data_IF_882065206608
#
_entry.id   IF_882065206608
#
_cell.length_a   1.000
_cell.length_b   1.000
_cell.length_c   1.000
_cell.angle_alpha   90.00
_cell.angle_beta   90.00
_cell.angle_gamma   90.00
#
_symmetry.space_group_name_H-M   'P 1'
#
loop_
_entity.id
_entity.type
_entity.pdbx_description
1 polymer ?
#
# COMPACT_ATOMS: atom_id res chain seq x y z
N UNK A 1 -11.94 1.31 -4.73
CA UNK A 1 -12.29 2.19 -5.78
C UNK A 1 -11.41 2.26 -6.45
N UNK A 2 -11.73 2.02 -8.01
CA UNK A 2 -10.29 2.47 -8.83
C UNK A 2 -10.55 3.72 -9.87
N UNK A 3 -9.73 4.38 -10.24
CA UNK A 3 -9.53 5.55 -11.12
C UNK A 3 -8.77 4.71 -12.27
N UNK A 4 -9.15 5.18 -13.94
CA UNK A 4 -8.13 5.65 -14.81
C UNK A 4 -7.78 6.96 -15.13
N UNK A 5 -6.31 6.65 -15.30
CA UNK A 5 -5.59 8.05 -15.70
C UNK A 5 -4.54 7.45 -17.07
N UNK A 6 -4.02 8.62 -17.65
CA UNK A 6 -3.32 8.15 -18.80
C UNK A 6 -2.25 9.04 -19.15
N UNK A 7 -0.90 8.47 -19.04
CA UNK A 7 0.53 8.75 -18.21
C UNK A 7 1.52 8.53 -19.29
N UNK A 8 1.85 9.74 -19.65
CA UNK A 8 3.38 9.93 -20.79
C UNK A 8 4.40 9.49 -20.00
N UNK A 9 5.09 8.35 -19.99
CA UNK A 9 6.33 8.00 -19.55
C UNK A 9 7.69 8.17 -20.73
N UNK A 10 8.53 8.56 -20.00
CA UNK A 10 10.05 7.90 -21.01
C UNK A 10 9.78 6.32 -21.76
N UNK A 11 10.35 6.21 -22.38
CA UNK A 11 11.02 4.94 -23.27
C UNK A 11 11.54 3.92 -22.25
N UNK A 12 12.11 4.78 -21.83
CA UNK A 12 13.44 3.59 -20.79
C UNK A 12 12.69 3.01 -19.75
N UNK A 13 11.68 4.14 -18.88
CA UNK A 13 10.35 3.81 -18.46
C UNK A 13 9.68 2.35 -18.47
N UNK A 14 9.33 2.86 -19.68
CA UNK A 14 8.18 2.01 -20.59
C UNK A 14 9.05 0.64 -21.22
N UNK A 15 9.91 0.17 -21.45
CA UNK A 15 10.99 -0.48 -21.67
C UNK A 15 11.46 -1.52 -20.44
N UNK A 16 11.80 -1.09 -19.25
CA UNK A 16 12.19 -1.13 -18.30
C UNK A 16 10.61 -2.30 -17.57
N UNK A 17 9.54 -1.67 -17.72
CA UNK A 17 8.22 -1.95 -16.79
C UNK A 17 8.17 -3.34 -17.63
N UNK A 18 7.86 -3.08 -19.10
CA UNK A 18 7.33 -4.39 -20.04
C UNK A 18 8.90 -5.19 -19.83
N UNK A 19 9.88 -5.30 -19.89
CA UNK A 19 10.97 -6.68 -19.34
C UNK A 19 10.36 -7.19 -18.14
N UNK A 20 10.21 -6.48 -17.32
CA UNK A 20 9.69 -6.69 -15.52
C UNK A 20 8.41 -7.59 -15.71
N UNK A 21 7.39 -7.35 -16.44
CA UNK A 21 6.13 -7.50 -16.83
C UNK A 21 6.48 -8.79 -17.47
N UNK A 22 6.94 -8.63 -18.26
CA UNK A 22 7.49 -10.38 -19.29
C UNK A 22 8.17 -11.39 -18.52
N UNK A 23 9.03 -11.22 -17.42
CA UNK A 23 9.90 -11.80 -16.56
C UNK A 23 8.60 -12.51 -15.63
N UNK A 24 7.77 -11.70 -14.99
CA UNK A 24 6.86 -11.84 -13.85
C UNK A 24 5.64 -12.98 -14.39
N UNK A 25 5.00 -12.63 -15.76
CA UNK A 25 3.78 -12.86 -16.58
C UNK A 25 2.80 -12.02 -15.85
N UNK A 26 3.09 -10.78 -15.52
CA UNK A 26 2.21 -10.06 -14.85
C UNK A 26 1.59 -9.13 -15.97
N UNK A 27 0.76 -8.41 -15.74
CA UNK A 27 0.65 -7.00 -17.13
C UNK A 27 1.44 -5.53 -16.72
N UNK A 28 1.08 -5.28 -17.42
CA UNK A 28 2.31 -3.83 -17.76
C UNK A 28 1.55 -2.78 -16.25
N UNK A 29 0.50 -2.97 -16.31
CA UNK A 29 -0.47 -2.17 -15.56
C UNK A 29 -0.29 -2.20 -14.35
N UNK A 30 -0.05 -3.60 -14.08
CA UNK A 30 0.00 -4.43 -12.42
C UNK A 30 1.55 -3.76 -12.03
N UNK A 31 2.76 -3.93 -13.07
CA UNK A 31 4.03 -3.66 -12.55
C UNK A 31 3.71 -2.16 -12.35
N UNK A 32 3.51 -1.34 -13.03
CA UNK A 32 3.44 0.39 -13.45
C UNK A 32 2.54 0.72 -11.43
N UNK A 33 2.07 0.06 -11.18
CA UNK A 33 0.80 0.48 -10.23
C UNK A 33 1.85 0.16 -8.76
N UNK A 34 2.43 -1.24 -9.18
CA UNK A 34 3.07 -1.66 -7.53
C UNK A 34 4.35 -0.68 -7.40
N UNK A 35 5.10 -0.05 -8.63
CA UNK A 35 6.27 1.18 -8.49
C UNK A 35 5.72 2.47 -7.89
N UNK A 36 4.24 2.69 -8.37
CA UNK A 36 4.01 4.41 -8.03
C UNK A 36 3.31 3.59 -6.47
N UNK A 37 2.68 2.83 -6.39
CA UNK A 37 2.78 2.30 -4.84
C UNK A 37 3.84 2.89 -3.88
N UNK A 38 5.06 1.90 -4.56
CA UNK A 38 6.05 1.41 -3.66
C UNK A 38 6.88 3.26 -3.63
N UNK A 39 6.57 4.09 -4.73
CA UNK A 39 7.17 5.51 -4.51
C UNK A 39 6.19 6.20 -3.09
N UNK A 40 4.76 6.09 -3.59
CA UNK A 40 4.34 6.85 -2.44
C UNK A 40 4.79 6.33 -1.00
N UNK A 41 4.83 5.23 -0.92
CA UNK A 41 5.62 4.30 0.48
C UNK A 41 6.74 4.69 0.97
N UNK A 42 7.50 5.50 -0.33
CA UNK A 42 8.73 6.36 -0.20
C UNK A 42 9.13 7.48 0.72
N UNK A 43 7.93 8.34 0.27
CA UNK A 43 7.79 9.56 0.37
C UNK A 43 8.14 9.79 1.97
N UNK A 44 9.07 10.50 2.59
CA UNK A 44 9.37 10.59 3.91
C UNK A 44 7.76 11.31 4.60
N UNK A 45 7.58 11.12 5.58
CA UNK A 45 6.11 11.33 6.61
C UNK A 45 6.17 12.53 6.75
N UNK A 46 7.57 13.41 6.92
CA UNK A 46 7.80 14.63 7.76
C UNK A 46 7.74 15.52 5.98
N UNK A 47 7.75 14.94 5.10
CA UNK A 47 7.18 15.78 4.25
C UNK A 47 5.68 16.13 3.68
N UNK A 48 4.93 15.52 4.20
CA UNK A 48 3.22 15.24 4.18
C UNK A 48 2.73 16.21 4.84
N UNK A 49 1.45 16.87 4.20
CA UNK A 49 0.93 18.08 4.41
C UNK A 49 -0.02 17.71 6.20
N UNK A 50 0.02 18.50 6.79
CA UNK A 50 -1.09 17.99 8.19
C UNK A 50 -1.97 17.20 8.26
N UNK A 51 -2.93 17.03 7.16
CA UNK A 51 -3.93 16.49 6.96
C UNK A 51 -3.77 15.29 6.52
N UNK A 52 -2.81 15.03 5.66
CA UNK A 52 -2.31 13.38 5.20
C UNK A 52 -1.37 12.77 6.30
N UNK A 53 -0.68 13.97 6.98
CA UNK A 53 0.02 12.99 8.39
C UNK A 53 -1.51 12.42 9.50
N UNK A 54 -2.50 13.29 9.47
CA UNK A 54 -3.28 13.17 10.45
C UNK A 54 -4.86 11.82 9.34
N UNK A 55 -4.88 11.89 8.32
CA UNK A 55 -4.95 10.97 7.70
C UNK A 55 -4.21 9.56 7.75
N UNK A 56 -3.01 9.40 8.15
CA UNK A 56 -2.32 8.13 8.27
C UNK A 56 -2.69 7.77 9.85
N UNK A 57 -2.06 9.19 10.69
CA UNK A 57 -3.06 8.24 11.90
C UNK A 57 -3.83 7.69 12.06
N UNK A 58 -5.27 7.87 11.39
CA UNK A 58 -6.24 7.35 11.53
C UNK A 58 -6.09 6.21 10.39
N UNK A 59 -5.13 5.67 10.27
CA UNK A 59 -5.28 4.01 9.35
C UNK A 59 -5.96 3.31 10.19
N UNK A 60 -6.31 2.37 9.65
CA UNK A 60 -7.12 1.01 9.68
C UNK A 60 -7.73 0.61 8.21
N UNK A 61 -7.53 -0.88 8.42
CA UNK A 61 -8.05 -1.34 6.93
C UNK A 61 -9.44 -0.94 6.97
N UNK A 62 -10.20 -0.96 5.56
CA UNK A 62 -11.49 -1.04 5.41
C UNK A 62 -12.43 -2.22 6.17
N UNK A 63 -13.35 -1.81 6.79
CA UNK A 63 -14.13 -2.88 7.49
C UNK A 63 -14.29 -3.91 7.05
N UNK A 64 -14.36 -4.17 5.68
CA UNK A 64 -14.78 -5.62 5.05
C UNK A 64 -12.99 -6.78 4.43
N UNK A 65 -11.72 -5.68 4.41
CA UNK A 65 -10.91 -6.13 4.37
C UNK A 65 -10.05 -6.54 5.71
N UNK A 66 -10.57 -5.97 6.89
CA UNK A 66 -10.58 -6.59 8.43
C UNK A 66 -11.25 -7.48 8.30
N UNK A 67 -12.46 -7.83 8.02
CA UNK A 67 -13.07 -9.01 8.49
C UNK A 67 -12.59 -10.18 7.32
N UNK A 68 -12.45 -9.84 6.53
CA UNK A 68 -11.76 -10.76 5.36
C UNK A 68 -9.97 -11.24 6.04
N UNK A 69 -9.04 -10.31 6.70
CA UNK A 69 -8.45 -10.90 7.14
C UNK A 69 -8.49 -11.90 8.49
N UNK A 70 -9.17 -11.31 9.01
CA UNK A 70 -9.39 -12.02 10.40
C UNK A 70 -10.20 -13.44 9.95
N UNK A 71 -11.14 -13.57 9.52
CA UNK A 71 -11.55 -14.72 8.59
C UNK A 71 -10.22 -15.89 8.00
N UNK A 72 -9.60 -15.60 7.55
CA UNK A 72 -8.45 -15.73 6.80
C UNK A 72 -7.32 -15.99 7.73
N UNK A 73 -7.15 -15.57 8.45
CA UNK A 73 -6.22 -15.78 10.24
C UNK A 73 -6.71 -16.90 10.79
N UNK A 74 -8.08 -17.23 10.51
CA UNK A 74 -8.77 -18.00 11.65
C UNK A 74 -8.94 -19.41 10.97
N UNK A 75 -8.87 -19.71 9.56
CA UNK A 75 -8.84 -20.62 9.00
C UNK A 75 -7.86 -21.47 9.46
N UNK A 76 -8.61 -23.20 9.81
CA UNK A 76 -7.55 -24.32 10.04
C UNK A 76 -6.75 -24.52 8.33
N UNK A 77 -7.22 -24.76 7.41
CA UNK A 77 -6.38 -24.87 6.10
C UNK A 77 -6.76 -23.81 5.09
N UNK A 78 -5.90 -23.31 4.43
CA UNK A 78 -6.08 -22.26 3.51
C UNK A 78 -5.81 -22.97 1.98
N UNK A 79 -6.55 -22.54 0.84
CA UNK A 79 -6.54 -23.12 -0.43
C UNK A 79 -5.34 -21.95 -1.21
N UNK A 80 -4.65 -22.33 -1.90
CA UNK A 80 -3.65 -21.76 -2.14
C UNK A 80 -4.05 -20.35 -2.95
N UNK A 81 -5.31 -20.16 -3.15
CA UNK A 81 -5.74 -18.60 -3.90
C UNK A 81 -6.05 -17.93 -2.26
N UNK A 82 -6.57 -18.30 -1.30
CA UNK A 82 -6.86 -17.79 0.24
C UNK A 82 -5.00 -17.45 0.47
N UNK A 83 -3.94 -18.08 0.21
CA UNK A 83 -2.81 -18.08 1.16
C UNK A 83 -2.74 -16.98 -0.24
N UNK A 84 -2.16 -16.25 -1.03
CA UNK A 84 -1.99 -15.13 -1.41
C UNK A 84 -3.03 -14.28 -1.27
N UNK A 85 -4.69 -14.68 -1.25
CA UNK A 85 -5.25 -12.94 -0.74
C UNK A 85 -4.61 -12.68 0.63
N UNK A 86 -4.22 -13.70 1.58
CA UNK A 86 -4.06 -13.37 2.71
C UNK A 86 -2.85 -12.61 3.09
N UNK A 87 -1.95 -13.51 1.69
CA UNK A 87 -0.49 -12.80 1.93
C UNK A 87 -0.71 -11.45 1.04
N UNK A 88 -1.44 -10.75 0.31
CA UNK A 88 -1.96 -9.33 -0.03
C UNK A 88 -2.47 -8.36 1.29
N UNK A 89 -3.52 -8.80 1.89
CA UNK A 89 -3.86 -8.43 3.16
C UNK A 89 -3.13 -8.10 4.26
N UNK A 90 -2.21 -9.39 4.38
CA UNK A 90 -0.87 -8.55 5.50
C UNK A 90 0.38 -7.86 4.62
N UNK A 91 0.52 -7.40 3.77
CA UNK A 91 1.34 -6.77 3.09
C UNK A 91 0.79 -5.22 3.51
N UNK A 92 -0.64 -5.01 3.02
CA UNK A 92 -1.41 -3.71 3.25
C UNK A 92 -1.78 -3.41 4.74
N UNK A 93 -1.83 -4.26 5.20
CA UNK A 93 -1.86 -4.47 6.93
C UNK A 93 -0.64 -3.55 7.53
N UNK A 94 0.45 -4.76 7.59
CA UNK A 94 1.88 -4.28 8.04
C UNK A 94 2.29 -3.00 7.62
N UNK A 95 2.26 -2.45 6.37
CA UNK A 95 3.18 -1.51 5.76
C UNK A 95 1.84 -0.36 6.03
N UNK A 96 0.56 -0.28 6.63
CA UNK A 96 0.04 0.61 6.99
C UNK A 96 0.23 1.04 8.57
N UNK A 97 0.24 0.26 9.56
CA UNK A 97 0.68 -0.02 10.52
C UNK A 97 2.18 0.86 10.80
N UNK A 98 2.74 0.53 10.02
CA UNK A 98 4.15 1.20 10.23
C UNK A 98 4.27 2.54 9.98
N UNK A 99 3.11 2.58 8.66
CA UNK A 99 3.20 4.60 8.22
C UNK A 99 2.50 5.11 9.10
N UNK A 100 1.78 4.54 10.01
CA UNK A 100 0.42 4.99 10.67
C UNK A 100 1.55 5.41 12.21
N UNK A 101 2.40 4.52 12.40
CA UNK A 101 3.27 4.55 13.77
C UNK A 101 4.06 6.14 13.46
N UNK A 102 4.50 6.11 12.32
CA UNK A 102 5.64 6.84 11.70
C UNK A 102 4.75 8.18 11.70
N UNK A 103 3.36 8.46 11.14
CA UNK A 103 3.02 9.59 11.31
C UNK A 103 2.59 9.81 12.85
N UNK A 104 2.13 9.29 13.77
CA UNK A 104 1.86 9.47 15.25
C UNK A 104 3.25 10.61 15.88
N UNK A 105 4.58 9.74 15.81
CA UNK A 105 5.47 10.44 15.95
C UNK A 105 5.79 12.07 15.16
N UNK A 106 5.22 12.07 14.12
CA UNK A 106 5.44 13.24 12.95
C UNK A 106 4.30 14.02 13.99
N UNK A 107 3.04 13.86 14.04
CA UNK A 107 1.61 14.19 14.19
C UNK A 107 2.46 15.09 15.86
N UNK A 108 2.87 14.61 16.88
CA UNK A 108 3.43 14.64 18.05
C UNK A 108 4.15 16.02 17.74
N UNK A 109 5.06 15.77 17.04
CA UNK A 109 6.40 16.62 17.30
C UNK A 109 5.87 17.90 16.63
N UNK A 110 5.26 17.62 15.32
CA UNK A 110 4.25 18.77 15.20
C UNK A 110 3.15 19.66 15.84
N UNK A 111 3.10 19.00 16.59
CA UNK A 111 1.66 19.15 17.94
C UNK A 111 0.19 19.27 17.17
N UNK A 112 0.05 18.28 16.39
CA UNK A 112 -1.00 18.38 15.87
C UNK A 112 -1.98 17.27 17.14
N UNK A 113 -1.41 16.33 17.34
CA UNK A 113 -1.86 15.13 18.38
C UNK A 113 -0.65 15.21 19.62
N UNK A 114 -1.48 14.69 20.81
CA UNK A 114 -0.95 14.49 22.28
C UNK A 114 -0.81 12.88 22.24
N UNK A 115 -0.01 12.26 22.22
CA UNK A 115 0.40 10.82 22.30
C UNK A 115 0.22 10.58 23.95
#
# INVERSE_FOLDING_TARGET
MVRRITLRVDDKLYWQAHKHAAITGRSLEDILNDWLVSVMDNIPIEQLSNDEVLSLCNFKLNPMQEAELRRLLNAQTLTSQENARLDELLKVYRRGIIRKHQALQVASARGLMVL
#
